data_IF_134140577363
#
_entry.id   IF_134140577363
#
_cell.length_a   1.000
_cell.length_b   1.000
_cell.length_c   1.000
_cell.angle_alpha   90.00
_cell.angle_beta   90.00
_cell.angle_gamma   90.00
#
_symmetry.space_group_name_H-M   'P 1'
#
loop_
_entity.id
_entity.type
_entity.pdbx_description
1 polymer ?
#
# COMPACT_ATOMS: atom_id res chain seq x y z
N UNK A 1 -24.85 -6.18 -28.45
CA UNK A 1 -24.14 -6.99 -28.99
C UNK A 1 -22.75 -5.95 -29.23
N UNK A 2 -21.84 -6.94 -28.95
CA UNK A 2 -20.36 -6.92 -28.67
C UNK A 2 -19.90 -6.55 -29.98
N UNK A 3 -19.18 -5.49 -30.38
CA UNK A 3 -18.47 -5.11 -31.74
C UNK A 3 -17.16 -6.36 -31.86
N UNK A 4 -17.00 -6.31 -32.94
CA UNK A 4 -16.15 -7.55 -33.44
C UNK A 4 -14.97 -6.80 -32.93
N UNK A 5 -14.10 -8.01 -32.68
CA UNK A 5 -12.35 -7.95 -32.12
C UNK A 5 -11.37 -7.29 -33.29
N UNK A 6 -11.33 -5.55 -33.37
CA UNK A 6 -10.52 -5.37 -34.63
C UNK A 6 -8.70 -5.80 -34.51
N UNK A 7 -7.96 -6.05 -35.19
CA UNK A 7 -6.42 -6.70 -35.41
C UNK A 7 -6.45 -5.66 -36.07
N UNK A 8 -4.75 -5.39 -35.90
CA UNK A 8 -3.52 -4.64 -36.37
C UNK A 8 -2.54 -5.65 -36.92
N UNK A 9 -2.65 -6.06 -38.34
CA UNK A 9 -1.31 -6.63 -38.75
C UNK A 9 -0.29 -6.25 -39.36
N UNK A 10 0.60 -7.04 -39.39
CA UNK A 10 2.18 -6.59 -40.22
C UNK A 10 1.73 -6.68 -41.64
N UNK A 11 2.84 -6.31 -42.33
CA UNK A 11 2.61 -6.43 -43.84
C UNK A 11 2.97 -8.13 -44.34
N UNK A 12 3.14 -9.21 -43.68
CA UNK A 12 2.70 -10.67 -43.51
C UNK A 12 1.67 -11.04 -43.01
N UNK A 13 0.58 -10.01 -42.86
CA UNK A 13 -0.84 -10.59 -42.28
C UNK A 13 -0.76 -11.28 -40.79
N UNK A 14 0.42 -11.36 -40.35
CA UNK A 14 0.20 -11.64 -38.58
C UNK A 14 -0.16 -10.43 -37.90
N UNK A 15 -0.92 -11.15 -37.04
CA UNK A 15 -1.86 -10.01 -36.15
C UNK A 15 -0.21 -9.94 -34.51
N UNK A 16 -0.37 -8.34 -34.79
CA UNK A 16 0.78 -7.63 -34.25
C UNK A 16 0.27 -7.02 -32.84
N UNK A 17 -1.06 -6.53 -33.12
CA UNK A 17 -2.12 -5.63 -32.13
C UNK A 17 -3.35 -6.07 -32.11
N UNK A 18 -4.23 -5.66 -31.19
CA UNK A 18 -5.51 -5.21 -30.83
C UNK A 18 -6.20 -3.88 -30.90
N UNK A 19 -7.09 -3.31 -32.02
CA UNK A 19 -7.16 -2.16 -32.15
C UNK A 19 -8.60 -1.89 -30.83
N UNK A 20 -8.65 -0.90 -30.14
CA UNK A 20 -9.66 -0.26 -28.89
C UNK A 20 -9.88 0.77 -29.13
N UNK A 21 -10.92 1.09 -28.97
CA UNK A 21 -11.60 2.38 -28.75
C UNK A 21 -11.29 3.16 -27.94
N UNK A 22 -11.30 4.38 -27.87
CA UNK A 22 -10.25 5.09 -26.73
C UNK A 22 -10.76 4.91 -24.90
N UNK A 23 -12.34 4.83 -25.02
CA UNK A 23 -12.76 4.65 -23.54
C UNK A 23 -12.70 2.80 -23.20
N UNK A 24 -12.55 2.09 -24.10
CA UNK A 24 -12.21 0.21 -23.79
C UNK A 24 -10.66 0.51 -23.56
N UNK A 25 -9.61 1.69 -24.27
CA UNK A 25 -8.44 1.71 -23.71
C UNK A 25 -8.05 2.61 -22.25
N UNK A 26 -8.85 3.46 -21.91
CA UNK A 26 -8.78 4.18 -20.67
C UNK A 26 -9.21 3.37 -19.85
N UNK A 27 -10.52 2.56 -19.86
CA UNK A 27 -10.96 1.72 -19.03
C UNK A 27 -9.64 0.65 -18.52
N UNK A 28 -9.34 -0.51 -19.53
CA UNK A 28 -7.97 -1.56 -20.33
C UNK A 28 -6.60 -0.58 -18.81
N UNK A 29 -6.58 0.75 -19.31
CA UNK A 29 -5.34 1.52 -18.49
C UNK A 29 -5.77 1.44 -17.00
N UNK A 30 -6.79 1.97 -16.89
CA UNK A 30 -7.37 2.40 -15.44
C UNK A 30 -7.89 1.53 -14.82
N UNK A 31 -8.07 -0.20 -15.83
CA UNK A 31 -8.46 -1.59 -14.54
C UNK A 31 -7.62 -1.59 -14.08
N UNK A 32 -5.91 -1.36 -14.55
CA UNK A 32 -4.96 -1.43 -13.59
C UNK A 32 -5.06 -0.57 -11.93
N UNK A 33 -6.01 0.11 -12.00
CA UNK A 33 -6.62 1.35 -11.12
C UNK A 33 -7.90 0.82 -10.29
N UNK A 34 -7.77 0.54 -8.88
CA UNK A 34 -7.29 1.39 -8.28
C UNK A 34 -7.04 -0.06 -6.89
N UNK A 35 -5.55 -0.23 -6.92
CA UNK A 35 -5.30 -0.81 -5.52
C UNK A 35 -4.96 0.06 -4.73
N UNK A 36 -6.32 -0.68 -4.09
CA UNK A 36 -6.41 0.72 -2.61
C UNK A 36 -5.42 0.55 -1.56
N UNK A 37 -4.36 -0.23 -1.59
CA UNK A 37 -3.21 -0.33 -1.08
C UNK A 37 -2.27 1.14 -1.18
N UNK A 38 -2.18 1.40 -2.26
CA UNK A 38 -1.64 2.37 -2.71
C UNK A 38 -2.04 3.96 -2.48
N UNK A 39 -1.04 4.53 -2.08
CA UNK A 39 -1.58 6.01 -0.98
C UNK A 39 -1.07 6.87 -2.61
N UNK A 40 -1.82 7.20 -3.10
CA UNK A 40 -2.31 8.27 -4.48
C UNK A 40 -1.69 9.50 -4.05
N UNK A 41 -2.46 9.96 -3.23
CA UNK A 41 -3.01 11.49 -2.43
C UNK A 41 -1.45 11.87 -1.36
N UNK A 42 -0.19 10.82 -1.00
CA UNK A 42 0.78 11.48 -0.59
C UNK A 42 1.91 11.52 -1.58
N UNK A 43 2.67 12.47 -1.35
CA UNK A 43 4.00 13.10 -2.28
C UNK A 43 5.39 12.19 -2.28
N UNK A 44 6.02 12.07 -2.70
CA UNK A 44 7.33 11.01 -2.70
C UNK A 44 8.16 11.34 -0.69
N UNK A 45 8.22 12.50 -0.50
CA UNK A 45 8.61 12.82 0.66
C UNK A 45 7.99 12.54 1.60
N UNK A 46 6.60 12.78 1.46
CA UNK A 46 5.92 12.26 2.73
C UNK A 46 5.61 10.59 2.69
N UNK A 47 5.77 9.76 1.93
CA UNK A 47 5.50 8.38 1.40
C UNK A 47 6.64 7.87 2.32
N UNK A 48 8.13 8.43 1.88
CA UNK A 48 9.39 8.28 2.21
C UNK A 48 9.23 8.80 4.03
N UNK A 49 8.51 10.01 4.41
CA UNK A 49 8.84 10.26 5.95
C UNK A 49 7.28 8.91 6.77
N UNK A 50 6.51 8.57 5.67
CA UNK A 50 5.64 7.77 6.49
C UNK A 50 6.30 6.22 6.52
N UNK A 51 7.06 6.09 5.37
CA UNK A 51 7.50 4.48 5.51
C UNK A 51 8.47 4.19 6.62
N UNK A 52 9.09 5.38 7.03
CA UNK A 52 10.58 5.45 8.20
C UNK A 52 9.70 5.80 9.55
N UNK A 53 8.48 6.38 9.54
CA UNK A 53 7.96 6.44 10.93
C UNK A 53 7.98 5.46 11.72
N UNK A 54 7.95 5.78 13.25
CA UNK A 54 8.00 4.70 14.39
C UNK A 54 6.96 5.53 15.65
N UNK A 55 6.87 4.72 16.62
CA UNK A 55 6.35 5.12 17.70
C UNK A 55 6.97 6.17 17.86
N UNK A 56 6.44 7.18 19.03
CA UNK A 56 7.20 8.27 19.79
C UNK A 56 7.68 7.72 20.82
N UNK A 57 9.14 7.95 21.40
CA UNK A 57 9.77 7.72 22.25
C UNK A 57 8.92 7.07 23.62
N UNK A 58 8.25 8.35 24.19
CA UNK A 58 7.63 8.08 25.00
C UNK A 58 6.56 6.74 25.24
N UNK A 59 5.80 6.44 23.91
CA UNK A 59 5.04 5.55 24.00
C UNK A 59 5.58 4.23 23.39
N UNK A 60 6.79 4.05 22.72
CA UNK A 60 7.64 2.94 22.95
C UNK A 60 8.02 2.26 23.77
N UNK A 61 8.38 3.55 24.96
CA UNK A 61 9.09 3.60 26.28
C UNK A 61 7.89 2.66 27.35
N UNK A 62 6.71 2.97 26.94
CA UNK A 62 5.05 2.49 28.05
C UNK A 62 5.10 1.47 27.08
N UNK A 63 5.09 0.94 25.71
CA UNK A 63 5.20 -0.19 25.29
C UNK A 63 5.75 -1.41 26.19
N UNK A 64 7.01 -0.68 26.18
CA UNK A 64 8.22 -1.97 26.47
C UNK A 64 8.06 -2.32 27.78
N UNK A 65 7.92 -1.53 29.13
CA UNK A 65 7.37 -1.59 30.13
C UNK A 65 5.81 -2.54 30.56
N UNK A 66 5.03 -2.33 29.36
CA UNK A 66 3.92 -3.07 29.86
C UNK A 66 4.06 -4.22 29.06
N UNK A 67 4.44 -4.48 28.32
CA UNK A 67 5.50 -6.17 27.44
C UNK A 67 5.99 -6.45 28.73
N UNK A 68 7.00 -5.86 29.55
CA UNK A 68 8.08 -6.69 30.42
C UNK A 68 7.00 -7.05 31.51
N UNK A 69 6.28 -6.40 32.21
CA UNK A 69 5.42 -6.57 33.24
C UNK A 69 3.86 -7.76 32.67
N UNK A 70 3.52 -7.51 31.81
CA UNK A 70 2.70 -8.82 31.02
C UNK A 70 3.50 -10.43 31.06
N UNK A 71 4.59 -9.96 30.64
CA UNK A 71 5.46 -11.37 30.66
C UNK A 71 5.05 -11.94 32.30
N UNK A 72 5.09 -10.90 32.89
CA UNK A 72 5.48 -11.77 34.79
C UNK A 72 4.09 -11.49 35.13
N UNK A 73 2.94 -11.51 34.11
CA UNK A 73 1.38 -11.49 34.49
C UNK A 73 1.28 -10.61 35.70
N UNK A 74 1.92 -9.64 35.34
CA UNK A 74 1.58 -7.92 37.19
C UNK A 74 0.59 -7.25 36.41
N UNK A 75 -0.21 -7.32 35.02
CA UNK A 75 -0.93 -6.27 34.19
C UNK A 75 -2.22 -7.11 35.10
N UNK A 76 -2.92 -5.25 35.37
CA UNK A 76 -4.19 -5.45 35.76
C UNK A 76 -4.88 -5.64 34.32
N UNK A 77 -6.53 -5.32 34.68
CA UNK A 77 -7.90 -5.84 33.31
C UNK A 77 -7.50 -4.40 32.45
N UNK A 78 -7.50 -3.35 33.22
CA UNK A 78 -7.18 -1.93 32.25
C UNK A 78 -5.89 -1.71 31.72
N UNK A 79 -4.56 -2.43 32.27
CA UNK A 79 -3.43 -2.45 31.53
C UNK A 79 -2.99 -3.15 30.56
N UNK A 80 -4.24 -4.54 30.00
CA UNK A 80 -3.85 -5.45 29.31
C UNK A 80 -5.01 -4.47 28.29
N UNK A 81 -5.82 -4.06 28.42
CA UNK A 81 -6.72 -3.10 27.25
C UNK A 81 -5.21 -2.32 26.69
N UNK A 82 -5.11 -1.46 27.46
CA UNK A 82 -4.28 -0.64 27.32
C UNK A 82 -3.05 -0.99 26.03
N UNK A 83 -2.42 -2.26 27.12
CA UNK A 83 -1.07 -3.10 25.90
C UNK A 83 -1.91 -3.17 24.30
N UNK A 84 -2.83 -3.68 24.79
CA UNK A 84 -3.71 -4.49 23.45
C UNK A 84 -3.60 -3.10 22.06
N UNK A 85 -4.40 -2.52 22.88
CA UNK A 85 -4.45 -0.68 21.85
C UNK A 85 -3.45 -0.19 21.75
N UNK A 86 -1.63 -0.45 22.53
CA UNK A 86 -0.85 0.66 21.87
C UNK A 86 -0.24 -1.02 20.58
N UNK A 87 -0.77 -2.31 21.12
CA UNK A 87 -0.20 -3.35 19.58
C UNK A 87 -0.88 -3.02 18.38
N UNK A 88 -2.42 -2.24 18.78
CA UNK A 88 -2.71 -2.29 17.37
C UNK A 88 -2.49 -0.93 17.23
N UNK A 89 -2.14 -0.38 17.54
CA UNK A 89 -1.47 1.09 16.87
C UNK A 89 -0.06 0.47 16.57
N UNK A 90 0.78 -0.20 16.69
CA UNK A 90 1.84 -0.85 15.76
C UNK A 90 1.61 -1.61 14.98
N UNK A 91 0.50 -2.48 14.75
CA UNK A 91 -0.01 -3.28 13.56
C UNK A 91 -0.48 -2.23 12.76
N UNK A 92 -1.35 -1.24 12.54
CA UNK A 92 -1.41 0.14 11.98
C UNK A 92 -0.74 0.60 11.50
N UNK A 93 0.42 0.80 12.29
CA UNK A 93 1.45 1.81 11.82
C UNK A 93 2.44 0.67 10.81
N UNK A 94 2.65 -0.42 11.24
CA UNK A 94 3.40 -1.91 10.00
C UNK A 94 2.56 -1.61 8.66
N UNK A 95 1.34 -1.57 8.66
CA UNK A 95 0.62 -1.87 7.61
C UNK A 95 0.55 -0.81 6.86
N UNK A 96 0.69 1.04 7.58
CA UNK A 96 0.60 1.92 6.66
C UNK A 96 1.88 1.94 6.21
N UNK A 97 3.47 1.80 6.64
CA UNK A 97 5.01 1.67 6.46
C UNK A 97 5.19 0.83 5.24
N UNK A 98 4.35 -0.61 5.44
CA UNK A 98 4.41 -1.06 3.92
C UNK A 98 3.38 -0.82 2.95
N UNK A 99 2.44 0.30 2.96
CA UNK A 99 1.89 0.15 1.37
C UNK A 99 2.55 1.73 1.07
N UNK A 100 3.78 2.31 1.87
CA UNK A 100 3.88 3.65 1.35
C UNK A 100 5.36 3.02 0.80
N UNK A 101 6.00 1.80 1.43
CA UNK A 101 7.31 1.41 0.36
C UNK A 101 6.98 0.88 -0.78
N UNK A 102 5.58 -0.03 -0.56
CA UNK A 102 4.61 -0.59 -2.21
C UNK A 102 4.44 0.22 -2.59
N UNK A 103 3.87 1.97 -2.85
CA UNK A 103 3.87 2.50 -3.29
C UNK A 103 4.84 3.46 -3.78
N UNK A 104 6.15 3.54 -3.36
CA UNK A 104 7.40 4.18 -3.66
C UNK A 104 7.96 3.46 -4.16
N UNK A 105 7.60 1.66 -4.12
CA UNK A 105 8.22 0.84 -5.42
C UNK A 105 7.62 1.18 -7.05
N UNK A 106 5.94 1.64 -6.74
CA UNK A 106 5.64 1.08 -7.70
C UNK A 106 5.97 3.15 -8.62
N UNK A 107 6.00 3.84 -7.34
CA UNK A 107 6.07 5.27 -8.28
C UNK A 107 7.69 5.47 -8.76
N UNK A 108 8.82 4.87 -8.11
CA UNK A 108 10.06 4.68 -8.70
C UNK A 108 10.28 3.79 -9.67
N UNK A 109 9.60 2.58 -10.33
CA UNK A 109 9.62 1.88 -11.25
C UNK A 109 9.00 3.03 -12.50
N UNK A 110 8.22 3.37 -11.84
CA UNK A 110 7.24 4.65 -12.94
C UNK A 110 8.02 5.36 -13.23
N UNK A 111 9.03 6.38 -12.56
CA UNK A 111 10.34 7.13 -13.02
C UNK A 111 11.22 6.23 -14.12
N UNK A 112 11.43 5.56 -14.29
CA UNK A 112 12.35 5.22 -15.48
C UNK A 112 11.82 4.62 -16.67
N UNK A 113 10.78 4.75 -17.06
CA UNK A 113 10.05 4.43 -18.18
C UNK A 113 9.88 6.02 -18.80
#
# INVERSE_FOLDING_TARGET
MSKPLQYVTNQDGERIGVLLDLETYQRLKNTSAEDDEILTDLSLDELFALSESMLSPKTQVELNDLLARNNDKMLSVEEKVHLNNLLTQVDQLNILKTRARYTLKIKGITSLA
#
